data_IF_341704586889
#
_entry.id   IF_341704586889
#
_cell.length_a   1.000
_cell.length_b   1.000
_cell.length_c   1.000
_cell.angle_alpha   90.00
_cell.angle_beta   90.00
_cell.angle_gamma   90.00
#
_symmetry.space_group_name_H-M   'P 1'
#
loop_
_entity.id
_entity.type
_entity.pdbx_description
1 polymer ?
#
# COMPACT_ATOMS: atom_id res chain seq x y z
N UNK A 1 8.19 20.01 5.83
CA UNK A 1 9.33 19.03 5.74
C UNK A 1 10.62 20.27 6.23
N UNK A 2 11.66 19.31 6.70
CA UNK A 2 13.16 19.74 6.71
C UNK A 2 13.57 19.76 5.60
N UNK A 3 14.95 20.43 5.37
CA UNK A 3 15.73 20.14 3.91
C UNK A 3 15.91 18.41 3.16
N UNK A 4 16.53 17.85 4.43
CA UNK A 4 16.94 16.83 4.38
C UNK A 4 15.65 15.55 3.95
N UNK A 5 14.58 15.60 4.75
CA UNK A 5 13.00 14.98 4.33
C UNK A 5 12.62 15.41 2.62
N UNK A 6 13.07 16.63 2.33
CA UNK A 6 12.33 16.94 1.02
C UNK A 6 13.06 16.74 0.07
N UNK A 7 14.84 16.72 0.50
CA UNK A 7 15.45 15.89 -0.72
C UNK A 7 15.46 14.36 -0.90
N UNK A 8 14.84 13.75 0.75
CA UNK A 8 14.61 12.22 0.34
C UNK A 8 13.45 12.32 -0.49
N UNK A 9 12.60 12.81 -0.30
CA UNK A 9 11.31 12.74 -0.73
C UNK A 9 11.50 12.83 -2.49
N UNK A 10 12.11 13.91 -2.80
CA UNK A 10 12.68 14.15 -4.05
C UNK A 10 13.26 13.06 -4.82
N UNK A 11 14.45 12.79 -3.96
CA UNK A 11 14.95 11.40 -4.52
C UNK A 11 14.08 10.26 -4.85
N UNK A 12 13.21 10.03 -4.05
CA UNK A 12 12.13 8.78 -4.02
C UNK A 12 11.66 9.12 -5.74
N UNK A 13 11.04 10.14 -5.34
CA UNK A 13 10.03 10.72 -6.48
C UNK A 13 10.82 10.87 -7.88
N UNK A 14 12.21 10.87 -8.14
CA UNK A 14 12.82 10.35 -9.00
C UNK A 14 13.15 9.29 -9.90
N UNK A 15 13.41 8.40 -8.57
CA UNK A 15 13.73 6.79 -8.84
C UNK A 15 12.61 6.07 -9.23
N UNK A 16 11.30 6.26 -8.42
CA UNK A 16 10.11 5.88 -9.26
C UNK A 16 9.43 5.94 -9.92
N UNK A 17 9.66 7.11 -10.59
CA UNK A 17 9.48 7.24 -12.17
C UNK A 17 10.22 6.99 -12.93
N UNK A 18 11.53 6.92 -12.67
CA UNK A 18 12.31 5.74 -13.89
C UNK A 18 11.93 4.67 -13.57
N UNK A 19 11.66 3.84 -12.29
CA UNK A 19 11.26 2.40 -12.20
C UNK A 19 9.91 2.17 -13.16
N UNK A 20 9.08 2.98 -13.20
CA UNK A 20 7.93 3.21 -13.41
C UNK A 20 8.14 3.42 -15.29
N UNK A 21 9.13 3.92 -15.68
CA UNK A 21 9.51 4.00 -17.06
C UNK A 21 9.87 2.19 -18.15
N UNK A 22 10.93 2.32 -16.35
CA UNK A 22 11.72 0.46 -16.71
C UNK A 22 10.58 -0.41 -16.93
N UNK A 23 9.60 -0.80 -15.44
CA UNK A 23 8.63 -1.42 -15.69
C UNK A 23 7.53 -1.50 -17.03
N UNK A 24 7.19 -0.39 -17.65
CA UNK A 24 6.22 0.08 -18.96
C UNK A 24 6.95 -0.62 -19.71
N UNK A 25 8.02 -0.24 -19.98
CA UNK A 25 8.77 -0.43 -21.34
C UNK A 25 9.37 -2.09 -21.08
N UNK A 26 9.27 -3.27 -20.46
CA UNK A 26 9.80 -4.29 -19.91
C UNK A 26 9.41 -5.43 -20.55
N UNK A 27 7.91 -4.77 -20.67
CA UNK A 27 6.20 -5.89 -21.55
C UNK A 27 5.34 -5.67 -21.97
N UNK A 28 5.55 -5.00 -23.26
CA UNK A 28 4.71 -4.60 -24.23
C UNK A 28 3.22 -4.91 -24.46
N UNK A 29 3.45 -6.42 -23.81
CA UNK A 29 2.07 -6.62 -23.66
C UNK A 29 0.98 -7.15 -22.37
N UNK A 30 1.64 -6.09 -21.36
CA UNK A 30 1.23 -6.41 -19.71
C UNK A 30 -0.26 -5.73 -19.94
N UNK A 31 -0.98 -5.14 -20.92
CA UNK A 31 -1.90 -4.50 -20.76
C UNK A 31 -2.64 -5.45 -21.08
N UNK A 32 -2.67 -6.03 -21.91
CA UNK A 32 -3.37 -7.37 -22.96
C UNK A 32 -3.70 -8.30 -22.14
N UNK A 33 -2.57 -8.58 -21.11
CA UNK A 33 -2.56 -9.58 -19.97
C UNK A 33 -3.29 -9.53 -18.73
N UNK A 34 -2.94 -8.01 -18.26
CA UNK A 34 -3.95 -7.50 -17.47
C UNK A 34 -5.57 -7.57 -17.82
N UNK A 35 -6.10 -7.17 -19.09
CA UNK A 35 -7.18 -7.48 -19.59
C UNK A 35 -8.18 -8.92 -19.55
N UNK A 36 -6.92 -9.67 -19.98
CA UNK A 36 -7.30 -11.00 -20.07
C UNK A 36 -7.66 -11.84 -18.53
N UNK A 37 -6.55 -11.53 -17.48
CA UNK A 37 -6.82 -12.12 -16.10
C UNK A 37 -8.51 -11.07 -16.17
N UNK A 38 -8.62 -10.12 -16.15
CA UNK A 38 -10.02 -9.30 -15.83
C UNK A 38 -11.10 -10.09 -16.17
N UNK A 39 -10.75 -10.60 -17.51
CA UNK A 39 -11.59 -11.17 -18.26
C UNK A 39 -12.39 -12.77 -17.64
N UNK A 40 -11.07 -13.45 -17.62
CA UNK A 40 -11.39 -14.28 -16.63
C UNK A 40 -11.64 -14.53 -15.33
N UNK A 41 -11.67 -13.65 -14.71
CA UNK A 41 -12.56 -13.32 -13.42
C UNK A 41 -13.76 -12.74 -13.93
N UNK A 42 -14.29 -12.67 -14.85
CA UNK A 42 -15.92 -11.73 -15.22
C UNK A 42 -15.61 -10.73 -14.65
N UNK A 43 -14.56 -10.04 -14.93
CA UNK A 43 -15.01 -8.52 -14.01
C UNK A 43 -15.63 -7.59 -15.29
N UNK A 44 -17.06 -6.61 -15.12
CA UNK A 44 -17.18 -5.95 -15.55
C UNK A 44 -15.85 -4.87 -16.59
N UNK A 45 -16.34 -4.85 -17.94
CA UNK A 45 -15.26 -4.27 -18.87
C UNK A 45 -15.32 -2.82 -18.54
N UNK A 46 -14.03 -2.36 -18.49
CA UNK A 46 -13.35 -1.25 -18.15
C UNK A 46 -12.14 -0.79 -18.82
N UNK A 47 -11.62 0.51 -19.01
CA UNK A 47 -10.55 0.63 -20.02
C UNK A 47 -9.11 0.23 -19.28
N UNK A 48 -8.27 -0.11 -20.05
CA UNK A 48 -6.82 -0.15 -19.32
C UNK A 48 -5.92 0.52 -20.66
N UNK A 49 -5.37 1.57 -19.23
CA UNK A 49 -4.60 2.71 -20.25
C UNK A 49 -3.64 2.67 -19.51
N UNK A 50 -2.88 2.59 -18.25
CA UNK A 50 -1.85 2.91 -17.43
C UNK A 50 -1.54 1.39 -16.79
N UNK A 51 -0.87 0.77 -17.35
CA UNK A 51 0.04 -1.04 -17.05
C UNK A 51 0.31 -0.92 -15.32
N UNK A 52 1.46 0.23 -15.94
CA UNK A 52 2.23 0.19 -14.59
C UNK A 52 1.69 1.99 -14.16
N UNK A 53 1.18 2.26 -12.86
CA UNK A 53 0.98 3.25 -12.47
C UNK A 53 1.41 3.92 -11.68
N UNK A 54 2.30 5.10 -11.93
CA UNK A 54 2.89 6.03 -10.84
C UNK A 54 1.88 6.71 -10.15
N UNK A 55 2.00 7.26 -9.06
CA UNK A 55 1.05 8.20 -8.09
C UNK A 55 1.65 9.51 -8.30
N UNK A 56 0.76 10.10 -9.44
CA UNK A 56 0.89 11.88 -9.72
C UNK A 56 0.64 12.82 -8.72
N UNK A 57 0.15 12.51 -7.72
CA UNK A 57 -0.24 13.24 -6.41
C UNK A 57 1.22 13.73 -5.97
N UNK A 58 2.12 12.75 -5.67
CA UNK A 58 3.15 13.09 -5.10
C UNK A 58 4.32 13.92 -5.88
N UNK A 59 3.92 14.30 -6.86
CA UNK A 59 4.26 15.68 -8.07
C UNK A 59 3.57 16.91 -7.30
N UNK A 60 2.33 16.86 -6.61
CA UNK A 60 1.69 17.92 -5.84
C UNK A 60 2.19 18.45 -4.38
N UNK A 61 3.05 17.16 -3.99
CA UNK A 61 3.84 17.73 -2.91
C UNK A 61 5.39 18.69 -2.78
N UNK A 62 4.57 19.64 -2.16
CA UNK A 62 5.96 21.09 -1.37
C UNK A 62 6.54 20.90 -0.41
N UNK A 63 7.89 21.60 -0.08
CA UNK A 63 8.68 21.56 1.17
C UNK A 63 7.62 21.76 2.05
N UNK A 64 6.61 22.61 2.05
CA UNK A 64 5.52 23.63 2.84
C UNK A 64 4.41 22.81 3.56
N UNK A 65 4.64 21.32 2.86
CA UNK A 65 3.35 20.39 3.08
C UNK A 65 4.05 19.30 4.93
N UNK A 66 3.12 19.68 5.16
CA UNK A 66 3.15 18.79 6.59
C UNK A 66 2.32 17.17 6.61
N UNK A 67 3.39 16.53 6.04
CA UNK A 67 3.39 14.75 5.73
C UNK A 67 3.73 14.12 7.13
N UNK A 68 2.18 13.89 7.51
CA UNK A 68 2.46 12.98 9.02
C UNK A 68 2.31 11.59 8.85
N UNK A 69 1.67 11.05 7.87
CA UNK A 69 1.00 9.47 7.60
C UNK A 69 1.78 8.65 5.86
N UNK A 70 2.31 7.71 5.72
CA UNK A 70 2.29 6.91 5.14
C UNK A 70 1.45 5.60 4.69
N UNK A 71 0.59 5.51 3.56
CA UNK A 71 -0.51 4.87 3.60
C UNK A 71 0.01 3.63 2.31
N UNK A 72 -0.16 2.80 3.26
CA UNK A 72 0.37 1.36 1.97
C UNK A 72 -0.83 0.23 1.20
N UNK A 73 -1.24 0.86 0.13
CA UNK A 73 -2.40 -0.14 -0.60
C UNK A 73 -1.62 -1.11 -1.03
N UNK A 74 -2.41 -1.97 -2.11
CA UNK A 74 -1.54 -3.16 -2.52
C UNK A 74 -1.52 -3.05 -3.85
N UNK A 75 -2.17 -2.42 -4.95
CA UNK A 75 -2.43 -2.08 -5.69
C UNK A 75 -3.39 -1.63 -6.37
N UNK A 76 -2.86 -0.66 -7.66
CA UNK A 76 -3.59 0.43 -8.51
C UNK A 76 -5.06 -0.60 -8.87
N UNK A 77 -6.15 0.11 -8.49
CA UNK A 77 -7.42 -0.16 -9.47
C UNK A 77 -7.82 0.15 -10.90
N UNK A 78 -9.00 0.12 -10.53
CA UNK A 78 -9.63 0.49 -12.10
C UNK A 78 -9.35 1.91 -12.52
N UNK A 79 -9.82 2.81 -10.73
CA UNK A 79 -9.93 4.27 -11.49
C UNK A 79 -8.29 4.71 -11.25
N UNK A 80 -7.60 4.08 -10.21
CA UNK A 80 -6.27 4.52 -10.07
C UNK A 80 -5.48 4.66 -11.38
N UNK A 81 -5.57 3.29 -12.34
CA UNK A 81 -4.77 3.65 -13.48
C UNK A 81 -5.43 4.49 -14.84
N UNK A 82 -6.46 5.01 -14.73
CA UNK A 82 -6.61 6.02 -15.56
C UNK A 82 -6.02 7.35 -16.12
N UNK A 83 -5.64 7.16 -17.65
CA UNK A 83 -4.65 8.49 -17.48
C UNK A 83 -5.23 9.68 -16.94
N UNK A 84 -6.31 9.92 -16.80
CA UNK A 84 -6.66 12.40 -16.21
C UNK A 84 -6.69 11.35 -14.47
N UNK A 85 -6.58 10.00 -14.05
CA UNK A 85 -6.13 10.21 -12.72
C UNK A 85 -4.92 9.92 -12.21
N UNK A 86 -4.21 8.73 -12.65
CA UNK A 86 -2.78 8.18 -12.55
C UNK A 86 -2.77 8.57 -10.90
N UNK A 87 -3.77 7.97 -9.96
CA UNK A 87 -3.58 8.28 -8.31
C UNK A 87 -4.17 7.38 -7.80
N UNK A 88 -3.14 7.27 -6.73
CA UNK A 88 -3.39 6.23 -5.56
C UNK A 88 -4.51 6.46 -4.88
N UNK A 89 -5.52 4.92 -4.42
CA UNK A 89 -6.74 5.31 -3.99
C UNK A 89 -7.55 6.16 -4.26
N UNK A 90 -7.87 6.44 -5.38
CA UNK A 90 -8.77 7.67 -5.89
C UNK A 90 -10.38 6.80 -6.34
N UNK A 91 -10.82 5.26 -6.24
CA UNK A 91 -11.54 4.70 -6.28
C UNK A 91 -12.52 5.24 -4.82
N UNK A 92 -13.37 3.89 -4.68
CA UNK A 92 -14.25 3.63 -4.07
C UNK A 92 -13.53 2.91 -2.55
N UNK A 93 -12.07 2.97 -2.09
CA UNK A 93 -11.57 2.56 -0.55
C UNK A 93 -10.76 3.88 -0.55
N UNK A 94 -10.59 4.75 -1.40
CA UNK A 94 -9.39 6.03 -1.22
C UNK A 94 -10.91 7.15 -0.73
N UNK A 95 -12.04 6.95 -1.03
CA UNK A 95 -13.16 8.12 -0.89
C UNK A 95 -13.89 7.06 0.68
N UNK A 96 -14.04 6.04 1.17
CA UNK A 96 -13.52 5.63 2.57
C UNK A 96 -12.74 5.94 3.21
N UNK A 97 -11.53 5.69 3.13
CA UNK A 97 -10.40 6.61 3.95
C UNK A 97 -10.57 7.91 4.19
N UNK A 98 -10.57 8.58 3.34
CA UNK A 98 -10.90 9.77 3.05
C UNK A 98 -12.06 10.61 3.87
N UNK A 99 -13.19 10.35 3.86
CA UNK A 99 -14.43 9.77 5.01
C UNK A 99 -13.75 9.93 6.09
N UNK A 100 -13.27 8.50 6.16
CA UNK A 100 -12.74 8.01 8.11
C UNK A 100 -11.68 9.28 8.56
N UNK A 101 -11.15 9.92 7.86
CA UNK A 101 -10.32 10.92 8.61
C UNK A 101 -11.23 12.25 8.50
N UNK A 102 -12.01 12.66 7.59
CA UNK A 102 -12.61 13.94 7.58
C UNK A 102 -14.02 13.71 8.79
N UNK A 103 -14.47 12.45 9.07
CA UNK A 103 -15.61 12.44 10.45
C UNK A 103 -14.58 11.92 11.65
N UNK A 104 -13.34 12.27 11.41
CA UNK A 104 -12.44 11.84 12.75
C UNK A 104 -11.44 13.10 12.96
N UNK A 105 -12.22 14.49 12.90
CA UNK A 105 -11.01 15.57 12.88
C UNK A 105 -9.70 15.93 14.16
N UNK A 106 -10.11 14.94 15.11
CA UNK A 106 -9.21 14.79 16.49
C UNK A 106 -7.87 13.95 16.04
N UNK A 107 -7.87 13.60 14.95
CA UNK A 107 -6.47 13.11 14.87
C UNK A 107 -5.64 13.92 13.60
N UNK A 108 -6.24 14.92 13.29
CA UNK A 108 -5.34 15.92 12.66
C UNK A 108 -4.69 15.80 11.41
N UNK A 109 -5.19 14.71 10.95
CA UNK A 109 -4.99 14.31 9.47
C UNK A 109 -6.04 14.72 8.38
N UNK A 110 -5.57 15.27 6.98
CA UNK A 110 -6.24 15.22 6.00
C UNK A 110 -5.81 14.69 5.17
N UNK A 111 -6.24 13.36 4.54
CA UNK A 111 -6.25 12.00 3.89
C UNK A 111 -5.05 12.45 2.98
N UNK A 112 -5.83 13.52 2.04
CA UNK A 112 -5.04 14.06 0.76
C UNK A 112 -4.25 14.88 1.09
N UNK A 113 -3.78 15.60 1.97
CA UNK A 113 -2.76 16.83 2.03
C UNK A 113 -1.54 15.97 2.75
N UNK A 114 -1.86 15.21 4.12
CA UNK A 114 -0.92 15.11 5.34
C UNK A 114 -0.33 13.71 4.85
N UNK A 115 -1.23 12.60 3.98
CA UNK A 115 -0.51 11.47 3.50
C UNK A 115 -0.23 11.35 2.44
N UNK A 116 1.28 10.32 2.54
CA UNK A 116 1.58 9.72 1.26
C UNK A 116 1.43 8.63 0.49
N UNK A 117 0.34 7.97 -0.21
CA UNK A 117 0.03 7.47 -0.77
C UNK A 117 0.95 5.92 -1.51
N UNK A 118 1.51 4.95 -1.19
CA UNK A 118 1.85 4.40 -2.02
C UNK A 118 1.07 2.84 -2.27
N UNK A 119 1.76 1.79 -3.26
CA UNK A 119 1.35 0.48 -3.11
C UNK A 119 2.62 -0.58 -2.60
N UNK A 120 1.68 -1.67 -2.86
CA UNK A 120 2.74 -2.87 -2.32
C UNK A 120 3.60 -3.24 -3.70
N UNK A 121 2.64 -3.07 -4.61
CA UNK A 121 3.47 -2.78 -6.52
C UNK A 121 2.58 -1.73 -7.11
N UNK A 122 3.01 -1.03 -8.22
CA UNK A 122 2.42 -0.23 -9.09
C UNK A 122 1.64 -1.12 -10.07
N UNK A 123 1.69 -1.96 -10.45
CA UNK A 123 1.09 -2.82 -11.81
C UNK A 123 -0.50 -3.02 -11.13
N UNK A 124 -1.12 -2.37 -12.27
CA UNK A 124 -2.24 -2.55 -12.18
C UNK A 124 -3.01 -3.59 -12.33
N UNK A 125 -4.24 -3.63 -11.34
CA UNK A 125 -5.23 -4.95 -11.63
C UNK A 125 -6.58 -4.35 -10.92
N UNK A 126 -7.47 -5.07 -11.35
CA UNK A 126 -9.06 -4.76 -10.47
C UNK A 126 -9.02 -5.56 -9.36
N UNK A 127 -8.71 -6.49 -9.11
CA UNK A 127 -8.49 -7.38 -7.80
C UNK A 127 -6.99 -7.86 -7.95
N UNK A 128 -6.64 -8.30 -6.64
CA UNK A 128 -4.92 -8.90 -6.52
C UNK A 128 -4.94 -10.36 -6.98
N UNK A 129 -6.12 -10.62 -6.70
CA UNK A 129 -5.88 -12.27 -7.17
C UNK A 129 -5.71 -12.45 -8.71
N UNK A 130 -5.85 -11.30 -9.46
CA UNK A 130 -5.60 -11.24 -11.36
C UNK A 130 -4.25 -11.30 -11.24
N UNK A 131 -3.38 -10.54 -10.42
CA UNK A 131 -1.94 -10.69 -10.62
C UNK A 131 -1.24 -11.84 -10.40
N UNK A 132 -1.95 -12.75 -9.92
CA UNK A 132 -1.25 -14.21 -10.02
C UNK A 132 -2.16 -14.83 -11.23
N UNK A 133 -2.91 -14.66 -11.62
CA UNK A 133 -3.54 -15.11 -12.93
C UNK A 133 -2.37 -14.50 -14.26
N UNK A 134 -1.93 -13.48 -13.93
CA UNK A 134 -0.42 -12.81 -14.73
C UNK A 134 0.27 -13.38 -14.54
N UNK A 135 0.66 -13.43 -13.64
CA UNK A 135 2.07 -14.20 -13.39
C UNK A 135 2.01 -15.68 -13.83
N UNK A 136 0.79 -16.40 -14.07
CA UNK A 136 0.89 -17.70 -14.46
C UNK A 136 0.70 -17.68 -15.86
N UNK A 137 0.16 -16.84 -16.73
CA UNK A 137 -0.17 -16.78 -18.08
C UNK A 137 1.17 -15.72 -18.86
N UNK A 138 2.11 -14.96 -18.26
CA UNK A 138 2.48 -13.79 -18.67
C UNK A 138 3.89 -14.19 -18.75
N UNK A 139 4.60 -16.03 -18.47
CA UNK A 139 5.51 -16.05 -18.74
C UNK A 139 7.03 -15.52 -17.06
N UNK A 140 8.18 -15.76 -17.31
CA UNK A 140 9.03 -15.60 -16.50
C UNK A 140 9.36 -14.02 -16.07
N UNK A 141 8.87 -13.50 -17.37
CA UNK A 141 9.43 -11.75 -17.63
C UNK A 141 8.04 -10.59 -16.28
N UNK A 142 6.94 -11.35 -16.89
CA UNK A 142 5.86 -11.04 -15.83
C UNK A 142 5.70 -11.51 -14.26
N UNK A 143 6.37 -12.65 -13.93
CA UNK A 143 6.77 -13.13 -12.59
C UNK A 143 8.29 -12.36 -11.72
N UNK A 144 8.80 -11.79 -12.84
CA UNK A 144 10.18 -11.01 -12.38
C UNK A 144 9.23 -9.90 -12.10
N UNK A 145 8.84 -9.07 -12.81
CA UNK A 145 8.60 -7.96 -13.21
C UNK A 145 7.36 -7.53 -11.72
N UNK A 146 6.38 -8.60 -11.57
CA UNK A 146 5.46 -8.58 -10.06
C UNK A 146 6.38 -8.68 -8.78
N UNK A 147 7.29 -9.29 -9.22
CA UNK A 147 8.77 -10.09 -7.76
C UNK A 147 9.04 -8.65 -7.55
N UNK A 148 9.91 -8.00 -8.69
CA UNK A 148 11.11 -6.86 -8.75
C UNK A 148 10.26 -5.70 -7.96
N UNK A 149 9.10 -5.38 -9.08
CA UNK A 149 8.17 -4.20 -8.33
C UNK A 149 8.09 -3.97 -6.57
N UNK A 150 7.63 -5.34 -6.01
CA UNK A 150 7.34 -5.53 -4.66
C UNK A 150 8.17 -5.20 -4.07
N UNK A 151 9.93 -5.86 -4.25
CA UNK A 151 10.94 -5.75 -3.38
C UNK A 151 11.46 -4.50 -3.30
N UNK A 152 11.20 -3.88 -4.60
CA UNK A 152 11.59 -2.35 -4.43
C UNK A 152 10.90 -1.63 -3.72
N UNK A 153 9.37 -1.57 -4.16
CA UNK A 153 8.45 -1.14 -3.27
C UNK A 153 8.45 -1.03 -1.89
N UNK A 154 8.84 -2.31 -1.36
CA UNK A 154 8.89 -2.39 0.13
C UNK A 154 10.07 -1.31 0.89
N UNK A 155 11.28 -1.65 0.00
CA UNK A 155 12.69 -1.13 0.01
C UNK A 155 12.51 0.30 0.00
N UNK A 156 12.15 0.87 -0.99
CA UNK A 156 12.33 2.36 -0.90
C UNK A 156 11.07 2.69 0.18
N UNK A 157 10.50 2.09 0.36
CA UNK A 157 9.09 2.54 1.42
C UNK A 157 9.91 2.71 2.86
N UNK A 158 10.62 1.70 2.54
CA UNK A 158 11.12 1.75 4.51
C UNK A 158 12.04 2.56 4.59
N UNK A 159 13.09 3.01 3.41
CA UNK A 159 13.71 3.69 3.47
C UNK A 159 13.06 5.54 3.29
N UNK A 160 11.94 5.44 2.51
CA UNK A 160 11.60 6.58 3.19
C UNK A 160 10.76 7.18 4.36
N UNK A 161 10.27 6.29 4.84
CA UNK A 161 10.00 6.08 6.56
C UNK A 161 10.79 6.90 7.09
N UNK A 162 12.10 5.87 7.26
CA UNK A 162 13.18 6.34 7.72
C UNK A 162 13.52 7.94 7.57
N UNK A 163 13.36 8.74 6.55
CA UNK A 163 13.47 9.80 6.39
C UNK A 163 12.54 10.66 6.79
N UNK A 164 11.63 10.15 6.34
CA UNK A 164 10.65 11.08 6.88
C UNK A 164 9.88 11.09 8.43
N UNK A 165 10.42 9.90 9.09
CA UNK A 165 9.82 9.97 10.83
C UNK A 165 8.61 9.82 10.54
N UNK A 166 7.75 9.66 10.00
CA UNK A 166 6.16 9.68 9.77
C UNK A 166 5.77 7.88 10.48
N UNK A 167 4.45 7.95 10.39
CA UNK A 167 3.72 6.50 10.63
C UNK A 167 3.70 5.81 9.38
N UNK A 168 3.81 5.02 9.23
CA UNK A 168 3.28 3.78 8.41
C UNK A 168 2.40 2.93 8.75
N UNK A 169 1.01 3.34 7.44
CA UNK A 169 0.27 2.30 7.67
C UNK A 169 0.20 0.76 6.20
N UNK A 170 0.22 -0.07 7.22
CA UNK A 170 0.54 -1.36 5.85
C UNK A 170 -0.82 -1.72 5.78
N UNK A 171 -1.60 -1.76 4.71
CA UNK A 171 -3.09 -1.82 4.80
C UNK A 171 -3.22 -2.93 3.64
N UNK A 172 -4.49 -3.85 4.29
CA UNK A 172 -4.47 -5.01 3.90
C UNK A 172 -3.98 -6.53 4.03
N UNK A 173 -3.76 -6.82 5.32
CA UNK A 173 -3.06 -7.65 5.70
C UNK A 173 -3.72 -9.09 5.70
N UNK A 174 -4.36 -9.17 4.87
CA UNK A 174 -5.27 -11.27 4.20
C UNK A 174 -4.01 -11.69 3.29
N UNK A 175 -3.53 -10.04 2.58
CA UNK A 175 -2.44 -10.96 1.44
C UNK A 175 -0.93 -10.92 2.05
N UNK A 176 -0.82 -10.67 3.09
CA UNK A 176 0.35 -11.03 4.00
C UNK A 176 0.86 -12.19 4.79
N UNK A 177 -0.40 -12.43 4.94
CA UNK A 177 -0.50 -13.62 5.54
C UNK A 177 -0.20 -15.03 5.16
N UNK A 178 0.87 -15.70 5.60
CA UNK A 178 0.83 -17.08 4.81
C UNK A 178 1.39 -17.68 3.73
N UNK A 179 0.27 -17.62 2.32
CA UNK A 179 1.13 -17.77 0.97
C UNK A 179 0.44 -16.65 0.19
N UNK A 180 0.07 -15.25 1.09
CA UNK A 180 -0.91 -14.30 0.53
C UNK A 180 0.31 -13.71 -0.47
N UNK A 181 -0.61 -12.89 -1.26
CA UNK A 181 0.13 -12.81 -2.34
C UNK A 181 1.53 -11.99 -2.06
N UNK A 182 1.41 -10.95 -1.21
CA UNK A 182 2.06 -9.93 -0.85
C UNK A 182 3.31 -10.28 0.28
N UNK A 183 3.69 -11.45 0.58
CA UNK A 183 4.05 -12.11 1.32
C UNK A 183 5.62 -11.35 0.98
N UNK A 184 6.15 -11.21 -0.53
CA UNK A 184 7.33 -10.84 -0.69
C UNK A 184 7.61 -9.38 -0.21
N UNK A 185 6.66 -8.37 -0.31
CA UNK A 185 6.63 -7.10 -0.11
C UNK A 185 6.83 -7.30 1.89
N UNK A 186 5.76 -7.93 2.13
CA UNK A 186 5.87 -8.31 3.75
C UNK A 186 7.33 -7.90 4.10
N UNK A 187 7.76 -9.62 3.61
CA UNK A 187 9.15 -9.89 4.20
C UNK A 187 10.38 -8.88 4.03
N UNK A 188 10.20 -8.60 2.70
CA UNK A 188 11.39 -7.47 2.15
C UNK A 188 11.05 -5.95 3.21
N UNK A 189 10.14 -5.84 3.71
CA UNK A 189 9.43 -4.28 4.45
C UNK A 189 10.08 -4.77 5.66
N UNK A 190 10.03 -6.17 6.62
CA UNK A 190 10.22 -6.34 7.95
C UNK A 190 12.08 -6.29 7.46
N UNK A 191 12.73 -7.15 6.75
CA UNK A 191 14.04 -7.02 6.57
C UNK A 191 14.86 -5.46 6.57
N UNK A 192 14.21 -4.33 5.88
CA UNK A 192 14.32 -3.31 5.98
C UNK A 192 13.91 -2.15 7.36
N UNK A 193 13.18 -2.88 8.19
CA UNK A 193 12.67 -2.25 9.21
C UNK A 193 12.75 -2.69 10.82
N UNK A 194 12.62 -4.48 10.90
CA UNK A 194 12.56 -4.60 12.04
C UNK A 194 14.14 -4.25 12.72
N UNK A 195 13.80 -4.21 14.11
CA UNK A 195 15.28 -3.84 14.89
C UNK A 195 15.45 -2.28 15.03
N UNK A 196 14.73 -1.83 14.13
CA UNK A 196 14.69 -0.11 14.06
C UNK A 196 14.07 0.73 15.08
N UNK A 197 14.06 2.16 15.35
CA UNK A 197 12.70 3.10 16.05
C UNK A 197 12.04 2.58 14.86
N UNK A 198 11.96 2.86 13.79
CA UNK A 198 10.67 3.27 12.56
C UNK A 198 10.01 1.99 12.84
N UNK A 199 10.54 1.00 12.89
CA UNK A 199 9.68 -0.16 13.45
C UNK A 199 8.58 -0.09 14.41
N UNK A 200 8.42 0.98 15.50
CA UNK A 200 7.77 1.27 16.35
C UNK A 200 6.67 2.09 15.82
N UNK A 201 6.80 2.88 15.00
CA UNK A 201 5.50 3.34 13.82
C UNK A 201 5.24 2.88 12.52
N UNK A 202 5.41 1.95 12.52
CA UNK A 202 4.64 0.77 11.91
C UNK A 202 3.47 -0.14 12.01
N UNK A 203 2.72 0.35 11.79
CA UNK A 203 0.73 -0.10 11.64
C UNK A 203 0.59 -1.19 10.88
N UNK A 204 -0.54 -1.94 11.12
CA UNK A 204 -0.79 -2.78 10.34
C UNK A 204 -2.40 -2.98 9.93
N UNK A 205 -3.33 -2.99 9.27
CA UNK A 205 -4.35 -2.83 9.19
C UNK A 205 -5.22 -3.46 7.74
N UNK A 206 -6.65 -4.41 8.42
CA UNK A 206 -7.36 -4.38 6.95
C UNK A 206 -7.74 -2.91 5.92
N UNK A 207 -8.09 -3.67 4.96
CA UNK A 207 -8.54 -2.89 3.80
C UNK A 207 -9.71 -1.86 3.67
N UNK A 208 -9.46 -0.54 3.20
CA UNK A 208 -10.40 0.12 3.83
C UNK A 208 -11.82 -0.05 2.62
N UNK A 209 -11.57 -1.11 1.90
CA UNK A 209 -12.62 -1.29 0.78
C UNK A 209 -14.24 -1.79 1.62
N UNK A 210 -15.41 -1.57 1.22
CA UNK A 210 -16.39 -2.36 1.85
C UNK A 210 -16.43 -1.87 3.57
N UNK A 211 -15.79 -0.89 3.97
CA UNK A 211 -15.58 -0.39 5.48
C UNK A 211 -14.69 -1.90 6.75
N UNK A 212 -13.89 -2.44 5.61
CA UNK A 212 -13.67 -3.40 6.86
C UNK A 212 -12.30 -3.10 7.39
N UNK A 213 -11.98 -1.87 7.63
CA UNK A 213 -10.61 -1.00 8.83
C UNK A 213 -11.38 -0.52 9.54
N UNK A 214 -13.04 0.00 9.15
CA UNK A 214 -13.62 0.50 10.82
C UNK A 214 -14.26 -0.78 10.94
N UNK A 215 -14.85 -1.68 10.23
CA UNK A 215 -15.76 -3.12 11.13
C UNK A 215 -14.65 -3.38 12.09
N UNK A 216 -12.98 -3.88 11.45
CA UNK A 216 -12.11 -4.15 12.53
C UNK A 216 -11.72 -3.55 13.25
N UNK A 217 -11.34 -2.27 13.12
CA UNK A 217 -11.62 -1.17 14.40
C UNK A 217 -12.39 -1.16 15.96
N UNK A 218 -13.59 -1.40 15.12
CA UNK A 218 -15.04 -1.36 16.20
C UNK A 218 -14.52 -2.65 17.03
N UNK A 219 -14.54 -4.05 16.11
CA UNK A 219 -14.55 -4.90 16.49
C UNK A 219 -13.44 -5.17 17.89
N UNK A 220 -13.00 -4.69 17.81
CA UNK A 220 -11.14 -4.61 18.42
C UNK A 220 -11.75 -3.54 19.45
N UNK A 221 -12.36 -2.60 19.43
CA UNK A 221 -12.16 -1.82 20.59
C UNK A 221 -13.09 -2.45 21.71
N UNK A 222 -14.38 -3.06 20.86
CA UNK A 222 -15.61 -3.55 22.11
C UNK A 222 -14.73 -4.65 22.10
N UNK A 223 -14.15 -5.58 21.39
CA UNK A 223 -13.64 -6.98 22.30
C UNK A 223 -12.47 -6.64 23.47
N UNK A 224 -11.64 -5.29 23.63
CA UNK A 224 -10.67 -5.52 23.96
C UNK A 224 -11.65 -4.23 25.25
N UNK A 225 -12.20 -3.57 25.32
CA UNK A 225 -12.92 -2.36 26.11
C UNK A 225 -12.18 -1.30 25.95
N UNK A 226 -11.71 -0.70 25.16
CA UNK A 226 -11.00 0.21 24.57
C UNK A 226 -11.82 1.52 24.12
N UNK A 227 -13.18 1.40 24.49
CA UNK A 227 -13.94 2.76 24.17
C UNK A 227 -13.62 3.69 24.70
N UNK A 228 -13.00 3.84 25.97
CA UNK A 228 -12.88 5.28 26.80
C UNK A 228 -11.46 5.75 26.37
N UNK A 229 -10.81 4.94 25.37
CA UNK A 229 -9.37 5.74 25.03
C UNK A 229 -9.62 6.48 23.91
N UNK A 230 -8.49 7.30 23.26
CA UNK A 230 -8.67 8.82 22.40
C UNK A 230 -8.35 7.42 20.95
N UNK A 231 -9.32 7.93 19.94
CA UNK A 231 -8.98 7.27 19.06
C UNK A 231 -7.91 7.01 18.42
N UNK A 232 -6.80 7.97 18.31
CA UNK A 232 -5.57 7.71 17.51
C UNK A 232 -4.75 6.62 18.84
N UNK A 233 -5.09 6.46 19.99
CA UNK A 233 -4.88 5.19 20.91
C UNK A 233 -5.51 3.87 20.26
N UNK A 234 -6.88 3.83 19.89
CA UNK A 234 -7.69 3.13 19.46
C UNK A 234 -6.64 1.93 18.48
N UNK A 235 -6.76 3.33 17.48
CA UNK A 235 -6.13 3.25 16.18
C UNK A 235 -4.93 2.38 16.28
N UNK A 236 -3.73 2.74 16.73
CA UNK A 236 -2.61 2.51 17.61
C UNK A 236 -2.50 0.48 17.64
N UNK A 237 -3.06 0.74 19.15
CA UNK A 237 -3.73 -0.96 19.32
C UNK A 237 -4.15 -1.93 17.97
N UNK A 238 -4.85 -1.60 18.13
CA UNK A 238 -5.59 -2.65 16.63
C UNK A 238 -4.07 -2.86 15.16
N UNK A 239 -3.43 -1.61 14.89
CA UNK A 239 -2.41 -1.97 14.08
C UNK A 239 -1.25 -2.49 14.36
N UNK A 240 -1.07 -2.47 16.16
CA UNK A 240 0.24 -3.42 16.57
C UNK A 240 -0.41 -4.55 17.29
N UNK A 241 -1.54 -4.92 17.61
CA UNK A 241 -2.00 -6.42 17.12
C UNK A 241 -2.22 -6.94 15.98
N UNK A 242 -2.17 -6.36 14.74
CA UNK A 242 -2.16 -7.11 13.83
C UNK A 242 -0.81 -7.01 12.87
N UNK A 243 0.19 -6.34 13.47
CA UNK A 243 1.43 -6.21 13.28
C UNK A 243 2.27 -7.90 13.52
N UNK A 244 1.77 -7.58 15.50
CA UNK A 244 2.34 -8.77 15.44
C UNK A 244 1.90 -10.13 14.92
N UNK A 245 0.42 -9.97 14.67
CA UNK A 245 0.36 -11.37 13.70
C UNK A 245 0.65 -11.34 12.19
N UNK A 246 1.12 -10.22 11.96
CA UNK A 246 1.51 -10.48 10.56
C UNK A 246 2.83 -11.37 10.46
N UNK A 247 3.86 -10.16 11.40
CA UNK A 247 5.47 -10.30 11.18
C UNK A 247 5.64 -11.52 12.36
N UNK A 248 5.42 -11.79 13.69
CA UNK A 248 5.48 -12.73 14.76
C UNK A 248 4.88 -14.13 14.67
N UNK A 249 4.13 -14.14 13.53
CA UNK A 249 3.38 -15.66 13.91
C UNK A 249 4.46 -16.69 12.81
N UNK A 250 5.16 -16.47 12.01
CA UNK A 250 6.14 -17.01 11.09
C UNK A 250 7.16 -17.97 11.78
N UNK A 251 7.07 -17.77 12.77
CA UNK A 251 7.86 -19.18 13.93
C UNK A 251 7.15 -20.60 14.34
N UNK A 252 5.68 -20.23 14.34
CA UNK A 252 4.91 -21.34 14.97
C UNK A 252 4.71 -22.77 13.51
N UNK A 253 5.05 -23.06 12.72
CA UNK A 253 4.76 -24.03 11.57
C UNK A 253 6.26 -24.47 11.10
N UNK A 254 7.13 -24.91 12.30
CA UNK A 254 8.70 -25.53 11.48
C UNK A 254 8.99 -26.66 12.74
N UNK A 255 8.27 -27.31 13.48
CA UNK A 255 8.54 -28.42 14.21
C UNK A 255 7.29 -29.16 14.15
N UNK A 256 7.78 -30.38 13.43
CA UNK A 256 7.23 -31.18 13.99
C UNK A 256 7.94 -32.25 12.36
#
# INVERSE_FOLDING_TARGET
>A
MNSNQWQALCSFKKDFKQKIEEWSGLIPELAQLQKQAAELAKTPSYPFETPVVYNTDLDKITPQDDIKLIVIGDNPGKDEQLAKNQRYLCGQAGKIADGFFKRNPPLGIDFRKNVIILNKTPVHSAKTAQLRTMMKNGGQKVQELILQSQLWMAQRTAELTKDLGCELWLVGYSELKGKGFFVPYRDQLNACLEGTQEWQRVYVFQHFSMNRFTIDLDAFVRQNSLAGLPLAEQIKRVGEFHKREIFMDCFACGSQ
#
